data_IF_888437248967
#
_entry.id   IF_888437248967
#
_cell.length_a   1.000
_cell.length_b   1.000
_cell.length_c   1.000
_cell.angle_alpha   90.00
_cell.angle_beta   90.00
_cell.angle_gamma   90.00
#
_symmetry.space_group_name_H-M   'P 1'
#
loop_
_entity.id
_entity.type
_entity.pdbx_description
1 polymer ?
#
# COMPACT_ATOMS: atom_id res chain seq x y z
N UNK A 1 5.05 10.66 -2.82
CA UNK A 1 3.87 11.16 -4.04
C UNK A 1 2.52 11.33 -3.85
N UNK A 2 1.70 12.10 -4.21
CA UNK A 2 0.40 11.90 -4.73
C UNK A 2 -0.33 11.62 -5.82
N UNK A 3 -1.48 10.91 -5.72
CA UNK A 3 -1.96 10.29 -6.77
C UNK A 3 -3.54 10.06 -6.86
N UNK A 4 -4.02 10.79 -8.14
CA UNK A 4 -5.10 11.48 -8.16
C UNK A 4 -5.69 10.72 -9.09
N UNK A 5 -7.35 10.14 -8.75
CA UNK A 5 -7.89 9.86 -9.79
C UNK A 5 -8.97 10.72 -10.54
N UNK A 6 -8.63 9.96 -12.04
CA UNK A 6 -9.53 10.88 -12.94
C UNK A 6 -10.94 11.00 -12.82
N UNK A 7 -11.31 10.86 -11.80
CA UNK A 7 -12.89 10.81 -12.18
C UNK A 7 -13.40 11.97 -12.58
N UNK A 8 -14.27 11.74 -13.89
CA UNK A 8 -15.22 12.59 -14.78
C UNK A 8 -16.73 12.93 -13.32
N UNK A 9 -17.03 12.23 -12.63
CA UNK A 9 -18.47 12.14 -12.16
C UNK A 9 -18.15 12.86 -10.72
N UNK A 10 -19.37 13.44 -10.18
CA UNK A 10 -19.36 14.62 -9.00
C UNK A 10 -19.07 13.93 -8.22
N UNK A 11 -18.80 12.61 -7.84
CA UNK A 11 -18.64 12.01 -6.28
C UNK A 11 -17.59 12.05 -6.20
N UNK A 12 -16.99 12.60 -4.94
CA UNK A 12 -15.49 13.34 -4.49
C UNK A 12 -14.25 12.78 -5.14
N UNK A 13 -13.08 13.37 -5.34
CA UNK A 13 -11.89 13.03 -6.14
C UNK A 13 -11.25 12.12 -5.32
N UNK A 14 -10.90 11.28 -5.77
CA UNK A 14 -10.10 9.89 -4.79
C UNK A 14 -8.52 10.85 -5.05
N UNK A 15 -8.11 10.42 -3.77
CA UNK A 15 -6.55 10.66 -4.16
C UNK A 15 -5.73 9.72 -2.89
N UNK A 16 -4.44 9.46 -3.04
CA UNK A 16 -3.67 8.65 -2.26
C UNK A 16 -2.49 9.43 -2.38
N UNK A 17 -1.55 8.81 -1.18
CA UNK A 17 -0.04 9.53 -1.02
C UNK A 17 1.00 8.08 -1.05
N UNK A 18 1.53 8.31 -1.60
CA UNK A 18 2.86 7.31 -1.62
C UNK A 18 3.79 7.32 -1.16
N UNK A 19 4.53 7.20 0.09
CA UNK A 19 5.91 7.65 0.50
C UNK A 19 6.67 5.72 1.05
N UNK A 20 8.29 6.20 0.19
CA UNK A 20 8.73 5.37 0.14
C UNK A 20 9.97 5.46 1.25
N UNK A 21 10.62 4.51 1.96
CA UNK A 21 11.53 4.64 3.39
C UNK A 21 12.12 3.21 3.59
N UNK A 22 13.61 3.52 3.36
CA UNK A 22 14.59 2.10 3.08
C UNK A 22 14.05 2.21 4.97
N UNK A 23 14.03 0.52 5.04
CA UNK A 23 14.42 -0.06 6.44
C UNK A 23 15.14 -1.06 6.75
N UNK A 24 15.69 -1.66 5.54
CA UNK A 24 17.13 -2.25 5.65
C UNK A 24 17.56 -2.21 4.45
N UNK A 25 19.20 -2.65 4.36
CA UNK A 25 19.47 -2.54 3.02
C UNK A 25 18.85 -3.13 1.95
N UNK A 26 18.67 -2.79 0.99
CA UNK A 26 18.05 -3.29 -0.25
C UNK A 26 16.59 -3.41 0.25
N UNK A 27 16.24 -2.99 1.26
CA UNK A 27 14.62 -3.42 1.38
C UNK A 27 13.93 -2.25 1.91
N UNK A 28 13.01 -1.95 1.54
CA UNK A 28 12.00 -1.18 0.95
C UNK A 28 10.56 -1.13 2.23
N UNK A 29 10.14 -0.57 2.47
CA UNK A 29 8.65 -0.26 2.53
C UNK A 29 7.58 0.90 1.90
N UNK A 30 7.05 0.34 1.46
CA UNK A 30 6.11 1.52 0.84
C UNK A 30 4.88 1.90 1.70
N UNK A 31 4.78 2.64 2.42
CA UNK A 31 3.21 3.26 2.44
C UNK A 31 2.74 4.13 2.09
N UNK A 32 1.48 3.60 1.84
CA UNK A 32 -0.24 3.74 0.73
C UNK A 32 -1.09 4.48 2.20
N UNK A 33 -1.28 5.88 1.63
CA UNK A 33 -2.01 6.39 2.61
C UNK A 33 -3.24 6.98 1.66
N UNK A 34 -4.52 7.04 2.00
CA UNK A 34 -6.27 7.34 1.76
C UNK A 34 -5.90 9.03 2.02
N UNK A 35 -5.23 9.92 0.72
CA UNK A 35 -5.84 11.00 0.65
C UNK A 35 -6.87 11.91 0.99
N UNK A 36 -7.90 11.55 0.26
CA UNK A 36 -9.26 12.06 0.12
C UNK A 36 -10.35 10.62 -0.95
N UNK A 37 -11.99 10.99 -0.71
CA UNK A 37 -12.45 9.87 -1.41
C UNK A 37 -12.77 8.51 0.03
N UNK A 38 -13.57 7.75 -0.99
CA UNK A 38 -14.41 7.00 -0.18
C UNK A 38 -13.35 5.71 0.24
N UNK A 39 -14.04 4.85 1.43
CA UNK A 39 -12.97 4.04 1.87
C UNK A 39 -12.98 2.78 1.54
N UNK A 40 -14.23 2.34 0.41
CA UNK A 40 -14.48 1.35 0.03
C UNK A 40 -13.57 1.38 -1.78
N UNK A 41 -13.69 2.47 -2.17
CA UNK A 41 -13.03 2.53 -3.19
C UNK A 41 -11.46 2.82 -2.93
N UNK A 42 -10.90 3.46 -1.66
CA UNK A 42 -9.52 2.65 -1.23
C UNK A 42 -8.83 1.50 -1.36
N UNK A 43 -9.90 0.44 -0.57
CA UNK A 43 -9.90 -0.85 -0.52
C UNK A 43 -10.00 -1.25 -1.83
N UNK A 44 -10.39 -1.01 -2.87
CA UNK A 44 -10.13 -1.58 -4.14
C UNK A 44 -9.12 -1.20 -5.00
N UNK A 45 -8.71 0.07 -4.78
CA UNK A 45 -7.69 0.35 -5.57
C UNK A 45 -6.06 0.05 -4.54
N UNK A 46 -5.79 -0.55 -3.44
CA UNK A 46 -5.20 -0.87 -2.27
C UNK A 46 -5.14 -2.42 -3.18
N UNK A 47 -5.65 -2.89 -3.67
CA UNK A 47 -6.11 -4.74 -3.56
C UNK A 47 -5.57 -4.54 -5.13
N UNK A 48 -5.86 -3.89 -6.02
CA UNK A 48 -5.54 -3.65 -7.28
C UNK A 48 -4.07 -3.54 -7.80
N UNK A 49 -3.63 -2.30 -6.97
CA UNK A 49 -2.55 -1.91 -6.67
C UNK A 49 -1.36 -3.62 -6.45
N UNK A 50 -1.66 -3.94 -5.57
CA UNK A 50 -0.81 -4.84 -4.76
C UNK A 50 -1.08 -5.81 -5.97
N UNK A 51 -2.25 -6.42 -6.64
CA UNK A 51 -2.16 -7.61 -7.40
C UNK A 51 -1.04 -7.32 -8.73
N UNK A 52 -1.13 -5.90 -9.13
CA UNK A 52 -0.58 -5.53 -10.11
C UNK A 52 1.08 -5.53 -9.57
N UNK A 53 1.63 -5.35 -8.70
CA UNK A 53 3.05 -5.02 -7.99
C UNK A 53 3.22 -6.11 -7.17
N UNK A 54 2.71 -7.68 -7.62
CA UNK A 54 2.89 -8.75 -6.86
C UNK A 54 4.06 -9.37 -6.73
N UNK A 55 5.31 -9.30 -7.66
CA UNK A 55 6.83 -9.26 -8.20
C UNK A 55 7.54 -8.74 -7.39
N UNK A 56 6.83 -7.60 -7.07
CA UNK A 56 8.47 -6.91 -6.21
C UNK A 56 8.10 -6.77 -4.23
N UNK A 57 6.91 -7.27 -3.86
CA UNK A 57 6.33 -7.34 -3.21
C UNK A 57 6.99 -8.60 -2.31
N UNK A 58 8.03 -8.13 -1.63
CA UNK A 58 8.69 -8.84 -0.65
C UNK A 58 7.76 -9.90 0.19
N UNK A 59 8.00 -11.88 -0.09
CA UNK A 59 7.33 -12.62 0.46
C UNK A 59 8.04 -13.33 1.84
N UNK A 60 8.16 -13.65 2.78
CA UNK A 60 8.60 -14.19 3.54
C UNK A 60 9.00 -15.73 3.23
N UNK A 61 9.80 -15.78 2.83
CA UNK A 61 9.97 -17.21 2.80
C UNK A 61 9.52 -18.47 3.99
N UNK A 62 8.54 -19.37 3.24
CA UNK A 62 8.12 -20.55 4.39
C UNK A 62 8.80 -21.70 4.77
N UNK A 63 10.12 -21.41 5.61
CA UNK A 63 11.09 -21.82 5.79
C UNK A 63 11.16 -20.92 7.03
N UNK A 64 11.31 -19.78 7.40
CA UNK A 64 11.52 -19.36 8.75
C UNK A 64 11.09 -17.99 9.38
N UNK A 65 9.54 -18.46 9.65
CA UNK A 65 8.78 -17.25 10.63
C UNK A 65 7.97 -18.09 11.29
N UNK A 66 8.29 -18.38 12.49
CA UNK A 66 7.96 -18.67 13.36
C UNK A 66 6.85 -17.76 13.51
N UNK A 67 5.38 -17.54 13.54
CA UNK A 67 4.41 -16.57 13.52
C UNK A 67 3.86 -15.87 14.22
N UNK A 68 4.73 -15.18 15.09
CA UNK A 68 5.18 -14.10 15.58
C UNK A 68 5.63 -12.60 15.54
N UNK A 69 6.01 -12.68 14.27
CA UNK A 69 6.79 -10.97 14.34
C UNK A 69 6.00 -10.69 13.19
N UNK A 70 4.68 -10.36 12.69
CA UNK A 70 3.83 -9.64 11.97
C UNK A 70 2.77 -9.06 13.05
N UNK A 71 3.23 -8.49 13.95
CA UNK A 71 1.83 -7.68 14.68
C UNK A 71 3.33 -6.47 15.30
N UNK A 72 2.96 -5.40 14.75
CA UNK A 72 3.84 -4.12 15.33
C UNK A 72 4.42 -3.72 14.49
N UNK A 73 4.13 -2.89 13.06
CA UNK A 73 4.97 -1.56 12.69
C UNK A 73 3.64 -0.97 12.40
N UNK A 74 3.03 -0.97 13.73
CA UNK A 74 2.51 0.67 13.75
C UNK A 74 3.45 1.86 14.41
N UNK A 75 3.75 2.90 13.55
CA UNK A 75 3.75 3.91 14.26
C UNK A 75 2.89 4.62 14.43
#
# INVERSE_FOLDING_TARGET
>A
MRLEGLSANKIGRFAVALEVYEVAPSLFMVDVRKASGDTLEYHKFYKNLCSKLEHIIWKPTEGSATSGLLKSMTV
#
